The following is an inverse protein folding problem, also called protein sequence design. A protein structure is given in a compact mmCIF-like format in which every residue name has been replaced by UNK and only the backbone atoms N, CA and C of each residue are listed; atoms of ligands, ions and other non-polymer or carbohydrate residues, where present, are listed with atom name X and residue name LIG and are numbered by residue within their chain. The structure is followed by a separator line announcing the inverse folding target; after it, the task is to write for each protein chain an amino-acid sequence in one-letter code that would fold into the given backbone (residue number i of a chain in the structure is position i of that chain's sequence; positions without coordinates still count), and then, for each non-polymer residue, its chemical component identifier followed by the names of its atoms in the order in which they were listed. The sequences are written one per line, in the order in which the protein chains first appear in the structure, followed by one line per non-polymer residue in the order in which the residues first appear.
data_IF_705186875065
#
_entry.id   IF_705186875065
#
_cell.length_a   1.000
_cell.length_b   1.000
_cell.length_c   1.000
_cell.angle_alpha   90.00
_cell.angle_beta   90.00
_cell.angle_gamma   90.00
#
_symmetry.space_group_name_H-M   'P 1'
#
loop_
_entity.id
_entity.type
_entity.pdbx_description
1 polymer ?
#
# COMPACT_ATOMS: atom_id res chain seq x y z
N UNK A 1 -33.11 5.65 1.81
CA UNK A 1 -31.73 5.26 2.16
C UNK A 1 -31.19 5.20 0.24
N UNK A 2 -30.05 6.43 0.47
CA UNK A 2 -29.03 6.62 -0.62
C UNK A 2 -28.51 5.03 -1.01
N UNK A 3 -28.56 4.50 -2.60
CA UNK A 3 -27.56 3.45 -2.74
C UNK A 3 -25.98 3.51 -2.29
N UNK A 4 -25.93 2.81 -1.19
CA UNK A 4 -24.31 2.32 -1.21
C UNK A 4 -24.02 2.17 -2.25
N UNK A 5 -23.14 3.23 -3.47
CA UNK A 5 -22.61 3.54 -4.22
C UNK A 5 -21.18 2.10 -3.91
N UNK A 6 -21.06 1.40 -4.37
CA UNK A 6 -19.72 0.53 -4.60
C UNK A 6 -18.52 1.10 -4.66
N UNK A 7 -18.00 1.33 -3.71
CA UNK A 7 -16.64 2.19 -3.77
C UNK A 7 -16.39 2.03 -5.55
N UNK A 8 -16.04 3.52 -6.11
CA UNK A 8 -15.77 3.10 -7.34
C UNK A 8 -14.42 2.23 -7.68
N UNK A 9 -14.05 2.34 -8.92
CA UNK A 9 -13.30 1.56 -9.53
C UNK A 9 -12.30 2.22 -9.24
N UNK A 10 -11.01 1.64 -8.50
CA UNK A 10 -9.88 1.54 -8.14
C UNK A 10 -8.70 1.09 -8.55
N UNK A 11 -8.31 1.62 -8.87
CA UNK A 11 -7.09 1.46 -10.35
C UNK A 11 -6.16 0.25 -9.53
N UNK A 12 -5.86 -0.82 -10.05
CA UNK A 12 -4.69 -1.73 -9.61
C UNK A 12 -3.59 -0.94 -9.32
N UNK A 13 -2.71 -1.62 -8.30
CA UNK A 13 -1.41 -0.61 -8.27
C UNK A 13 -0.77 -1.46 -9.25
N UNK A 14 -0.17 -0.66 -10.00
CA UNK A 14 1.54 -1.27 -10.68
C UNK A 14 2.47 -1.23 -9.91
N UNK A 15 2.52 -0.65 -9.16
CA UNK A 15 3.98 0.37 -8.34
C UNK A 15 3.31 0.83 -6.61
N UNK A 16 3.59 0.09 -5.78
CA UNK A 16 4.10 1.26 -4.49
C UNK A 16 5.11 0.81 -3.74
N UNK A 17 5.70 2.33 -3.39
CA UNK A 17 7.05 2.35 -2.73
C UNK A 17 6.65 2.84 -1.19
N UNK A 18 7.10 1.77 -0.12
CA UNK A 18 6.85 1.96 0.98
C UNK A 18 8.11 2.88 1.63
N UNK A 19 8.19 4.22 2.41
CA UNK A 19 9.77 4.30 3.19
C UNK A 19 9.44 4.08 4.58
N UNK A 20 10.62 3.52 4.68
CA UNK A 20 10.59 2.89 6.42
C UNK A 20 10.39 4.56 6.92
N UNK A 21 9.67 4.29 8.09
CA UNK A 21 9.70 5.22 9.11
C UNK A 21 10.48 5.56 10.57
N UNK A 22 10.55 3.90 10.96
CA UNK A 22 11.11 3.27 11.77
C UNK A 22 12.02 2.32 11.57
N UNK A 23 13.28 2.66 11.96
CA UNK A 23 14.55 2.46 11.25
C UNK A 23 15.03 0.82 13.03
N UNK A 24 14.14 0.55 13.96
CA UNK A 24 14.55 0.01 14.57
C UNK A 24 13.58 -1.62 14.67
N UNK A 25 12.69 -1.44 13.31
CA UNK A 25 12.34 -2.40 12.63
C UNK A 25 13.14 -3.90 12.20
N UNK A 26 12.39 -5.30 12.88
CA UNK A 26 13.41 -6.06 12.42
C UNK A 26 12.77 -6.25 11.17
N UNK A 27 13.99 -7.00 10.14
CA UNK A 27 14.33 -7.08 8.71
C UNK A 27 12.77 -7.73 8.06
N UNK A 28 11.95 -8.64 8.89
CA UNK A 28 11.18 -9.54 8.33
C UNK A 28 9.48 -8.73 8.68
N UNK A 29 10.00 -7.86 8.81
CA UNK A 29 8.40 -7.25 8.72
C UNK A 29 8.23 -6.52 7.63
N UNK A 30 9.07 -6.38 6.69
CA UNK A 30 8.67 -6.40 5.16
C UNK A 30 8.17 -7.60 4.68
N UNK A 31 8.04 -8.66 5.27
CA UNK A 31 7.10 -9.57 4.69
C UNK A 31 5.77 -9.61 5.67
N UNK A 32 5.91 -9.36 6.37
CA UNK A 32 4.18 -9.10 6.79
C UNK A 32 3.59 -8.05 6.34
N UNK A 33 4.52 -7.03 6.12
CA UNK A 33 3.76 -5.50 5.50
C UNK A 33 3.37 -6.25 3.77
N UNK A 34 3.94 -6.91 2.94
CA UNK A 34 3.70 -7.62 2.10
C UNK A 34 2.37 -8.04 2.03
N UNK A 35 2.11 -9.31 2.88
CA UNK A 35 1.35 -10.39 3.10
C UNK A 35 0.26 -9.38 3.44
N UNK A 36 -0.12 -8.05 3.91
CA UNK A 36 -1.00 -7.40 4.84
C UNK A 36 -1.61 -6.27 3.41
N UNK A 37 -0.57 -6.09 2.57
CA UNK A 37 -0.93 -4.82 1.65
C UNK A 37 -1.51 -5.64 0.57
N UNK A 38 -1.33 -6.85 0.29
CA UNK A 38 -2.22 -7.38 -0.72
C UNK A 38 -3.69 -7.76 -0.32
N UNK A 39 -4.58 -7.17 -1.86
CA UNK A 39 -5.91 -7.42 -1.60
C UNK A 39 -6.35 -6.15 -0.56
N UNK A 40 -5.25 -5.02 -0.12
CA UNK A 40 -6.03 -3.90 0.44
C UNK A 40 -6.11 -2.63 -0.57
N UNK A 41 -6.85 -1.45 -0.02
CA UNK A 41 -6.44 -0.06 -0.89
C UNK A 41 -5.47 0.47 0.18
N UNK A 42 -4.34 1.09 -0.94
CA UNK A 42 -3.49 2.07 -0.20
C UNK A 42 -2.94 3.51 -0.96
N UNK A 43 -3.36 4.09 0.00
CA UNK A 43 -3.40 5.93 -0.23
C UNK A 43 -1.60 6.08 -0.02
N UNK A 44 -1.47 7.46 -1.60
CA UNK A 44 -0.08 8.37 -0.45
C UNK A 44 -0.45 8.84 0.68
N UNK A 45 0.59 8.50 1.60
CA UNK A 45 0.79 9.08 2.85
C UNK A 45 0.51 8.65 4.12
N UNK A 46 -0.63 7.12 3.37
CA UNK A 46 -0.67 6.62 4.69
C UNK A 46 0.27 5.75 5.13
N UNK A 47 -0.06 5.48 6.57
CA UNK A 47 1.35 4.57 7.40
C UNK A 47 1.01 3.12 7.50
N UNK A 48 1.41 2.36 7.40
CA UNK A 48 1.83 0.45 7.57
C UNK A 48 2.28 0.52 8.45
N UNK A 49 2.42 -0.29 9.52
CA UNK A 49 3.56 -0.49 10.58
C UNK A 49 4.49 0.85 10.56
N UNK A 50 5.63 0.18 9.90
CA UNK A 50 6.86 0.81 10.54
C UNK A 50 7.52 1.54 9.12
N UNK A 51 6.15 1.33 8.02
CA UNK A 51 6.10 1.67 6.69
C UNK A 51 5.50 3.46 6.79
N UNK A 52 5.29 3.93 5.88
CA UNK A 52 4.61 5.32 4.88
C UNK A 52 4.48 4.92 3.30
N UNK A 53 3.52 4.92 2.68
CA UNK A 53 3.25 4.78 1.12
C UNK A 53 4.26 6.63 0.61
N UNK A 54 4.58 6.09 0.02
CA UNK A 54 5.89 7.00 -0.09
C UNK A 54 5.46 7.81 -2.05
N UNK A 55 4.95 6.59 -2.56
CA UNK A 55 4.04 6.78 -3.57
C UNK A 55 3.49 5.69 -4.01
N UNK A 56 2.24 5.90 -5.28
CA UNK A 56 1.64 4.89 -5.68
C UNK A 56 1.70 4.99 -7.26
N UNK A 57 1.59 4.04 -8.00
CA UNK A 57 1.47 4.17 -9.22
C UNK A 57 -0.04 2.77 -9.37
N UNK A 58 -0.91 3.72 -10.67
CA UNK A 58 -1.14 4.87 -10.35
C UNK A 58 -1.35 6.04 -9.38
N UNK A 59 -1.03 7.10 -8.99
CA UNK A 59 -1.36 8.37 -8.48
C UNK A 59 -2.58 8.24 -7.81
N UNK A 60 -2.87 8.04 -6.47
CA UNK A 60 -4.60 8.09 -5.56
C UNK A 60 -4.75 6.58 -5.00
N UNK A 61 -5.27 6.85 -4.19
CA UNK A 61 -5.87 5.24 -4.29
C UNK A 61 -6.07 3.94 -4.78
N UNK A 62 -5.24 3.40 -4.52
CA UNK A 62 -4.69 1.92 -5.83
C UNK A 62 -5.19 0.59 -4.53
N UNK A 63 -5.93 -0.09 -5.06
CA UNK A 63 -5.36 -1.54 -4.56
C UNK A 63 -4.18 -2.68 -4.88
N UNK A 64 -3.62 -2.79 -3.67
CA UNK A 64 -2.53 -3.71 -3.98
C UNK A 64 -3.13 -5.75 -4.75
N UNK A 65 -2.57 -5.61 -5.42
CA UNK A 65 -2.82 -6.78 -5.81
C UNK A 65 -1.53 -7.82 -5.85
N UNK A 66 -1.43 -9.33 -5.83
CA UNK A 66 -0.16 -9.92 -6.09
C UNK A 66 0.68 -9.77 -7.14
N UNK A 67 0.00 -8.95 -8.30
CA UNK A 67 1.06 -8.14 -9.08
C UNK A 67 1.71 -7.17 -9.18
N UNK A 68 1.54 -6.51 -7.88
CA UNK A 68 1.89 -4.99 -7.74
C UNK A 68 3.38 -5.32 -7.12
N UNK A 69 4.45 -4.44 -8.41
CA UNK A 69 5.45 -4.15 -7.09
C UNK A 69 5.33 -3.53 -6.11
N UNK A 70 6.17 -4.00 -4.93
CA UNK A 70 6.37 -3.34 -4.10
C UNK A 70 7.81 -3.07 -3.66
N UNK A 71 8.11 -1.97 -3.74
CA UNK A 71 9.21 -1.85 -3.23
C UNK A 71 9.63 -1.27 -1.91
N UNK A 72 10.98 -0.93 -0.89
CA UNK A 72 10.72 -0.68 0.70
C UNK A 72 12.03 0.02 0.17
N UNK A 73 12.38 1.42 0.45
CA UNK A 73 13.05 2.03 1.13
C UNK A 73 13.31 2.86 2.35
N UNK A 74 14.87 2.76 2.83
CA UNK A 74 14.93 3.36 4.59
C UNK A 74 14.94 5.10 4.64
#
# INVERSE_FOLDING_TARGET
MPPILPPGPVDQATRVVLRRVNRRAPGFISNMVRSRLVGHQVEQGQRILVYQVAFTEPPGTVEVTPQTVIEFID
#
